data_IF_002540669980
#
_entry.id   IF_002540669980
#
_cell.length_a   1.000
_cell.length_b   1.000
_cell.length_c   1.000
_cell.angle_alpha   90.00
_cell.angle_beta   90.00
_cell.angle_gamma   90.00
#
_symmetry.space_group_name_H-M   'P 1'
#
loop_
_entity.id
_entity.type
_entity.pdbx_description
1 polymer ?
#
# COMPACT_ATOMS: atom_id res chain seq x y z
N UNK A 1 -7.08 8.67 8.96
CA UNK A 1 -6.15 7.15 9.56
C UNK A 1 -6.81 5.91 9.06
N UNK A 2 -6.26 5.23 9.49
CA UNK A 2 -5.89 3.72 8.87
C UNK A 2 -6.57 2.61 9.90
N UNK A 3 -7.76 2.49 9.56
CA UNK A 3 -8.26 1.12 10.25
C UNK A 3 -8.41 -0.24 10.17
N UNK A 4 -8.17 -1.28 11.19
CA UNK A 4 -7.35 -2.29 10.61
C UNK A 4 -8.95 -3.50 10.14
N UNK A 5 -9.93 -3.00 10.35
CA UNK A 5 -11.20 -3.41 10.14
C UNK A 5 -11.52 -3.30 8.35
N UNK A 6 -10.74 -1.95 8.26
CA UNK A 6 -11.35 -1.74 6.39
C UNK A 6 -10.43 -2.71 5.74
N UNK A 7 -9.18 -2.86 5.82
CA UNK A 7 -8.18 -3.46 5.30
C UNK A 7 -8.48 -4.88 5.17
N UNK A 8 -8.84 -5.64 6.76
CA UNK A 8 -9.27 -6.68 6.87
C UNK A 8 -10.67 -6.95 5.74
N UNK A 9 -11.59 -6.10 5.91
CA UNK A 9 -12.94 -6.49 5.20
C UNK A 9 -12.55 -6.71 3.53
N UNK A 10 -11.60 -6.15 3.03
CA UNK A 10 -11.26 -5.69 1.63
C UNK A 10 -10.36 -7.17 1.04
N UNK A 11 -9.88 -7.46 2.40
CA UNK A 11 -8.98 -8.68 1.94
C UNK A 11 -10.37 -10.16 1.74
N UNK A 12 -11.09 -10.06 2.58
CA UNK A 12 -11.54 -10.83 2.67
C UNK A 12 -12.85 -10.99 1.66
N UNK A 13 -13.34 -9.86 1.07
CA UNK A 13 -14.09 -9.54 0.09
C UNK A 13 -13.35 -9.54 -0.90
N UNK A 14 -11.71 -9.50 -1.05
CA UNK A 14 -11.09 -9.88 -2.62
C UNK A 14 -11.19 -11.48 -2.95
N UNK A 15 -10.64 -11.87 -1.43
CA UNK A 15 -10.82 -13.92 -1.67
C UNK A 15 -12.33 -13.74 -1.86
N UNK A 16 -13.25 -13.72 -1.44
CA UNK A 16 -14.43 -14.42 -1.75
C UNK A 16 -15.19 -14.39 -3.13
N UNK A 17 -14.32 -12.93 -3.82
CA UNK A 17 -15.00 -13.02 -5.54
C UNK A 17 -13.88 -13.36 -6.29
N UNK A 18 -12.50 -13.06 -5.83
CA UNK A 18 -12.00 -14.46 -6.58
C UNK A 18 -12.28 -15.36 -6.69
N UNK A 19 -12.93 -16.34 -5.77
CA UNK A 19 -13.49 -17.32 -6.00
C UNK A 19 -14.79 -18.14 -6.13
N UNK A 20 -15.29 -16.42 -6.69
CA UNK A 20 -16.72 -16.76 -7.34
C UNK A 20 -17.54 -16.83 -6.78
N UNK A 21 -17.49 -16.59 -5.43
CA UNK A 21 -18.78 -16.94 -4.20
C UNK A 21 -19.51 -15.65 -4.20
N UNK A 22 -20.78 -15.93 -3.53
CA UNK A 22 -21.80 -14.81 -2.76
C UNK A 22 -21.48 -14.44 -1.58
N UNK A 23 -21.70 -13.21 -1.24
CA UNK A 23 -21.95 -13.25 0.31
C UNK A 23 -22.78 -14.52 1.06
N UNK A 24 -23.76 -15.07 0.07
CA UNK A 24 -24.68 -15.55 0.96
C UNK A 24 -24.19 -17.10 1.01
N UNK A 25 -23.57 -17.38 0.09
CA UNK A 25 -22.71 -18.89 0.12
C UNK A 25 -21.31 -18.60 1.63
N UNK A 26 -20.55 -18.13 1.68
CA UNK A 26 -19.76 -17.47 2.39
C UNK A 26 -20.59 -17.46 3.95
N UNK A 27 -21.65 -16.85 4.26
CA UNK A 27 -22.39 -16.41 5.23
C UNK A 27 -22.59 -17.63 5.98
N UNK A 28 -23.41 -18.43 5.02
CA UNK A 28 -24.14 -19.23 5.47
C UNK A 28 -22.84 -20.51 5.94
N UNK A 29 -21.67 -20.86 5.34
CA UNK A 29 -20.58 -21.75 5.57
C UNK A 29 -20.02 -20.97 6.75
N UNK A 30 -20.06 -19.74 7.05
CA UNK A 30 -19.32 -18.92 8.29
C UNK A 30 -20.12 -19.22 9.55
N UNK A 31 -21.63 -19.67 9.07
CA UNK A 31 -22.80 -19.45 10.41
C UNK A 31 -22.87 -18.19 10.84
N UNK A 32 -22.70 -17.08 10.02
CA UNK A 32 -23.12 -15.54 10.66
C UNK A 32 -24.04 -15.29 9.31
N UNK A 33 -24.95 -14.02 10.00
CA UNK A 33 -26.13 -13.57 9.16
C UNK A 33 -25.23 -13.02 7.40
N UNK A 34 -25.67 -12.75 6.28
CA UNK A 34 -25.29 -12.16 5.62
C UNK A 34 -24.75 -10.81 5.54
N UNK A 35 -26.03 -9.86 6.22
CA UNK A 35 -25.82 -8.47 6.20
C UNK A 35 -24.81 -8.66 7.17
N UNK A 36 -24.14 -9.26 8.54
CA UNK A 36 -23.06 -9.35 9.36
C UNK A 36 -22.00 -9.18 8.25
N UNK A 37 -21.84 -10.25 7.59
CA UNK A 37 -20.92 -10.80 6.45
C UNK A 37 -20.30 -9.66 5.57
N UNK A 38 -21.39 -8.68 5.19
CA UNK A 38 -21.48 -7.81 3.82
C UNK A 38 -21.00 -6.32 5.06
N UNK A 39 -21.27 -6.33 5.97
CA UNK A 39 -21.03 -5.01 7.02
C UNK A 39 -19.40 -5.39 7.42
N UNK A 40 -19.25 -6.38 7.76
CA UNK A 40 -17.48 -6.84 7.66
C UNK A 40 -16.57 -6.48 6.47
N UNK A 41 -17.27 -6.81 5.42
CA UNK A 41 -16.28 -6.92 3.85
C UNK A 41 -16.38 -5.24 3.61
N UNK A 42 -17.00 -4.49 4.36
CA UNK A 42 -17.40 -2.86 4.43
C UNK A 42 -16.40 -2.22 5.08
N UNK A 43 -16.06 -2.64 5.91
CA UNK A 43 -15.43 -2.04 7.43
C UNK A 43 -16.13 -1.43 8.32
N UNK A 44 -17.48 -1.50 8.30
CA UNK A 44 -18.35 -1.00 9.64
C UNK A 44 -18.41 -1.56 10.14
N UNK A 45 -17.79 -2.97 10.69
CA UNK A 45 -17.84 -3.82 12.53
C UNK A 45 -16.70 -4.43 12.19
N UNK A 46 -16.30 -4.49 13.45
CA UNK A 46 -14.78 -5.59 14.13
C UNK A 46 -15.44 -6.84 14.57
N UNK A 47 -15.14 -7.71 13.58
CA UNK A 47 -15.15 -8.78 13.66
C UNK A 47 -14.29 -9.35 15.04
N UNK A 48 -14.96 -10.36 15.87
CA UNK A 48 -14.29 -11.47 16.91
C UNK A 48 -13.03 -12.26 16.06
N UNK A 49 -11.92 -12.45 16.48
CA UNK A 49 -11.42 -13.65 16.34
C UNK A 49 -12.13 -14.60 15.91
N UNK A 50 -13.06 -15.51 16.62
CA UNK A 50 -13.84 -16.35 16.53
C UNK A 50 -14.39 -16.56 15.11
N UNK A 51 -15.24 -15.31 15.47
CA UNK A 51 -16.05 -14.64 13.83
C UNK A 51 -14.96 -14.74 12.36
N UNK A 52 -13.80 -14.13 12.93
CA UNK A 52 -13.37 -14.22 11.51
C UNK A 52 -12.45 -15.48 11.26
N UNK A 53 -12.12 -16.52 12.46
CA UNK A 53 -11.51 -17.53 11.69
C UNK A 53 -12.72 -18.90 11.49
N UNK A 54 -14.01 -18.65 11.90
CA UNK A 54 -15.19 -18.97 10.95
C UNK A 54 -15.37 -18.77 9.73
N UNK A 55 -14.90 -17.04 9.25
CA UNK A 55 -15.18 -16.50 8.23
C UNK A 55 -13.92 -17.07 7.10
N UNK A 56 -12.72 -17.15 7.31
CA UNK A 56 -11.65 -17.91 7.12
C UNK A 56 -11.93 -19.28 6.48
N UNK A 57 -12.20 -20.29 7.67
CA UNK A 57 -12.62 -21.43 7.34
C UNK A 57 -13.76 -21.45 6.34
N UNK A 58 -14.68 -20.54 6.23
CA UNK A 58 -15.56 -20.91 5.49
C UNK A 58 -15.24 -20.60 3.82
N UNK A 59 -14.02 -19.52 3.75
CA UNK A 59 -13.13 -19.23 2.23
C UNK A 59 -12.42 -20.36 1.99
N UNK A 60 -12.00 -21.42 3.01
CA UNK A 60 -10.76 -22.42 2.65
C UNK A 60 -9.32 -22.14 3.10
N UNK A 61 -9.15 -20.59 3.51
CA UNK A 61 -8.00 -19.45 3.82
C UNK A 61 -7.30 -19.81 5.15
N UNK A 62 -5.90 -20.49 6.13
CA UNK A 62 -5.43 -19.73 6.89
C UNK A 62 -6.05 -18.06 7.45
N UNK A 63 -6.32 -18.35 8.63
CA UNK A 63 -5.84 -16.73 8.82
C UNK A 63 -4.80 -15.83 9.07
N UNK A 64 -4.12 -17.03 9.43
CA UNK A 64 -2.59 -16.17 9.06
C UNK A 64 -2.00 -15.72 7.75
N UNK A 65 -2.83 -16.34 6.88
CA UNK A 65 -2.44 -15.66 5.21
C UNK A 65 -3.31 -14.77 5.33
N UNK A 66 -4.48 -14.31 5.50
CA UNK A 66 -5.00 -13.00 6.18
C UNK A 66 -4.38 -11.94 6.63
N UNK A 67 -3.95 -12.51 7.43
CA UNK A 67 -3.44 -11.61 8.52
C UNK A 67 -1.91 -10.82 7.82
N UNK A 68 -1.11 -11.75 7.12
CA UNK A 68 -0.22 -11.20 6.28
C UNK A 68 -0.21 -10.46 5.23
N UNK A 69 -1.32 -10.07 4.05
CA UNK A 69 -2.20 -9.99 3.31
C UNK A 69 -2.25 -8.35 3.80
N UNK A 70 -3.05 -8.40 5.05
CA UNK A 70 -3.77 -7.61 5.84
C UNK A 70 -2.55 -6.56 6.22
N UNK A 71 -1.26 -6.77 6.81
CA UNK A 71 -0.30 -6.73 7.22
C UNK A 71 0.25 -5.37 6.27
N UNK A 72 0.89 -6.23 4.65
CA UNK A 72 1.39 -5.80 3.69
C UNK A 72 0.49 -4.48 3.07
N UNK A 73 -0.70 -4.44 3.16
CA UNK A 73 -1.78 -2.98 3.34
C UNK A 73 -1.35 -2.28 4.10
N UNK A 74 -1.71 -2.79 5.23
CA UNK A 74 -1.05 -1.71 6.33
C UNK A 74 -0.13 -0.68 5.74
N UNK A 75 0.56 -1.62 5.63
CA UNK A 75 2.78 -1.13 5.64
C UNK A 75 2.27 -0.14 4.54
N UNK A 76 1.71 -0.21 3.61
CA UNK A 76 1.40 0.45 1.62
C UNK A 76 0.41 1.74 2.66
N UNK A 77 -0.34 1.36 3.15
CA UNK A 77 -1.47 2.47 3.43
C UNK A 77 -0.70 3.93 4.60
N UNK A 78 -0.11 3.27 5.46
CA UNK A 78 0.86 3.84 6.02
C UNK A 78 1.58 5.07 5.25
N UNK A 79 2.64 4.58 4.01
CA UNK A 79 4.20 5.00 3.51
C UNK A 79 2.83 6.20 2.68
N UNK A 80 1.72 5.55 2.42
CA UNK A 80 0.58 6.89 1.53
C UNK A 80 0.11 8.07 2.38
N UNK A 81 -0.21 7.61 3.71
CA UNK A 81 -0.50 8.70 4.57
C UNK A 81 0.37 9.53 5.27
N UNK A 82 2.07 9.05 5.44
CA UNK A 82 2.88 9.44 5.62
C UNK A 82 2.95 11.22 4.68
N UNK A 83 3.45 12.21 5.53
CA UNK A 83 3.88 12.75 5.08
C UNK A 83 5.21 13.12 4.54
N UNK A 84 5.22 13.08 2.83
CA UNK A 84 6.23 12.92 1.88
C UNK A 84 7.28 13.91 2.58
N UNK A 85 7.49 14.84 3.57
CA UNK A 85 8.38 15.77 3.46
C UNK A 85 8.64 16.37 5.11
N UNK A 86 8.00 15.73 5.81
CA UNK A 86 8.20 16.82 6.92
C UNK A 86 9.03 16.13 8.10
N UNK A 87 9.75 15.35 7.93
CA UNK A 87 10.25 14.68 9.02
C UNK A 87 12.11 14.23 8.73
N UNK A 88 12.65 14.90 7.86
CA UNK A 88 14.30 14.56 6.97
C UNK A 88 15.12 15.36 8.64
N UNK A 89 15.60 14.69 9.79
CA UNK A 89 16.33 15.65 10.35
C UNK A 89 17.42 16.28 9.98
N UNK A 90 17.86 17.43 10.25
CA UNK A 90 18.86 18.37 9.06
C UNK A 90 19.69 17.83 8.90
N UNK A 91 20.17 16.58 9.78
CA UNK A 91 21.41 16.16 9.67
C UNK A 91 22.18 15.22 8.61
N UNK A 92 20.67 15.03 8.02
CA UNK A 92 20.35 13.66 6.78
C UNK A 92 19.99 14.27 5.60
N UNK A 93 19.92 15.70 5.59
CA UNK A 93 19.92 16.28 4.45
C UNK A 93 21.02 16.53 3.45
N UNK A 94 21.53 15.67 2.59
CA UNK A 94 22.13 16.21 1.97
C UNK A 94 22.43 17.37 0.91
N UNK A 95 24.05 17.89 1.43
CA UNK A 95 23.34 19.39 0.70
C UNK A 95 23.68 19.69 -0.98
N UNK A 96 22.02 19.40 -1.49
CA UNK A 96 22.39 19.79 -3.29
C UNK A 96 23.31 20.71 -3.59
N UNK A 97 24.58 20.86 -3.44
CA UNK A 97 25.63 22.03 -3.59
C UNK A 97 26.87 21.07 -4.04
N UNK A 98 26.95 19.80 -3.66
CA UNK A 98 28.36 19.34 -3.88
C UNK A 98 28.65 18.45 -5.28
N UNK A 99 27.90 18.39 -6.15
CA UNK A 99 27.75 17.88 -7.31
C UNK A 99 27.70 18.78 -9.22
N UNK A 100 28.57 19.77 -9.67
CA UNK A 100 28.88 19.91 -10.40
C UNK A 100 30.30 20.45 -10.19
N UNK A 101 31.45 19.82 -10.18
CA UNK A 101 32.74 20.60 -10.72
C UNK A 101 32.48 20.93 -12.08
N UNK A 102 32.84 22.30 -11.80
CA UNK A 102 33.02 23.19 -13.18
C UNK A 102 32.15 23.73 -14.02
N UNK A 103 31.59 24.95 -13.74
CA UNK A 103 30.94 25.77 -14.80
C UNK A 103 32.07 25.66 -15.72
N UNK A 104 31.90 25.04 -16.90
CA UNK A 104 32.49 25.02 -18.07
C UNK A 104 32.78 26.28 -18.14
N UNK A 105 33.76 27.28 -18.07
CA UNK A 105 33.57 28.47 -18.41
C UNK A 105 33.51 28.85 -20.40
N UNK A 106 32.46 29.62 -20.57
CA UNK A 106 31.87 29.85 -22.25
C UNK A 106 32.96 30.11 -23.26
N UNK A 107 34.52 29.71 -22.58
CA UNK A 107 35.88 30.11 -23.14
C UNK A 107 36.35 28.73 -23.97
N UNK A 108 36.02 27.76 -23.80
CA UNK A 108 36.89 26.56 -24.20
C UNK A 108 36.47 26.71 -25.72
N UNK A 109 35.42 26.94 -26.48
CA UNK A 109 35.02 26.96 -27.81
C UNK A 109 35.87 28.13 -28.27
N UNK A 110 36.95 27.74 -29.25
CA UNK A 110 36.87 28.94 -29.99
C UNK A 110 36.21 29.09 -31.30
N UNK A 111 35.98 30.36 -31.70
CA UNK A 111 35.26 30.30 -32.44
C UNK A 111 35.52 29.70 -34.15
N UNK A 112 34.36 29.84 -34.57
CA UNK A 112 34.09 29.30 -35.90
C UNK A 112 35.46 29.71 -37.11
N UNK A 113 35.64 31.16 -37.24
CA UNK A 113 36.00 31.91 -37.51
C UNK A 113 37.59 31.71 -37.81
N UNK A 114 38.54 31.54 -36.68
CA UNK A 114 39.91 31.22 -36.22
C UNK A 114 40.16 29.98 -36.55
N UNK A 115 39.83 29.04 -37.30
CA UNK A 115 39.58 27.99 -37.94
C UNK A 115 39.95 27.71 -39.47
N UNK A 116 39.63 28.75 -40.05
CA UNK A 116 39.89 28.98 -41.60
C UNK A 116 41.05 29.95 -42.39
N UNK A 117 42.03 30.74 -41.48
CA UNK A 117 42.82 31.14 -41.47
C UNK A 117 44.45 30.76 -41.07
N UNK A 118 45.07 29.40 -41.75
CA UNK A 118 46.27 29.26 -41.70
C UNK A 118 46.74 28.18 -43.05
#
# INVERSE_FOLDING_TARGET
MILLRQLLGDVLRRLRVRQGRTLREVSTLARVSLGYLSEVERGQKEASSELLASICGALGVPLSQVLREVSDQFALAELQAAPVLADVPEHERLPLAETVPGSISDSVFPDVKDMVAA
#
